data_IF_449548757979
#
_entry.id   IF_449548757979
#
_cell.length_a   1.000
_cell.length_b   1.000
_cell.length_c   1.000
_cell.angle_alpha   90.00
_cell.angle_beta   90.00
_cell.angle_gamma   90.00
#
_symmetry.space_group_name_H-M   'P 1'
#
loop_
_entity.id
_entity.type
_entity.pdbx_description
1 polymer ?
#
# COMPACT_ATOMS: atom_id res chain seq x y z
N UNK A 1 -25.06 -24.27 -2.67
CA UNK A 1 -24.77 -23.24 -3.10
C UNK A 1 -23.60 -22.83 -3.11
N UNK A 2 -22.31 -22.94 -3.83
CA UNK A 2 -20.69 -22.59 -3.78
C UNK A 2 -21.03 -20.83 -3.63
N UNK A 3 -20.85 -20.47 -2.60
CA UNK A 3 -21.00 -18.80 -2.06
C UNK A 3 -19.07 -18.74 -3.47
N UNK A 4 -19.35 -17.59 -4.38
CA UNK A 4 -18.39 -17.30 -5.04
C UNK A 4 -17.39 -16.13 -4.21
N UNK A 5 -16.34 -16.61 -3.45
CA UNK A 5 -15.50 -15.20 -2.58
C UNK A 5 -14.73 -14.22 -3.61
N UNK A 6 -15.87 -13.95 -4.76
CA UNK A 6 -15.22 -13.08 -5.72
C UNK A 6 -14.60 -11.48 -5.32
N UNK A 7 -15.32 -11.39 -4.32
CA UNK A 7 -15.34 -9.53 -3.29
C UNK A 7 -13.89 -10.18 -2.93
N UNK A 8 -14.12 -10.75 -2.06
CA UNK A 8 -12.95 -10.84 -0.93
C UNK A 8 -11.32 -11.11 -1.58
N UNK A 9 -11.52 -12.10 -2.50
CA UNK A 9 -10.27 -12.26 -3.51
C UNK A 9 -9.97 -10.99 -4.87
N UNK A 10 -11.02 -10.40 -4.54
CA UNK A 10 -10.33 -8.91 -5.88
C UNK A 10 -9.93 -7.62 -4.58
N UNK A 11 -11.04 -7.31 -3.65
CA UNK A 11 -9.94 -6.73 -2.47
C UNK A 11 -8.60 -7.25 -2.19
N UNK A 12 -8.17 -8.12 -1.40
CA UNK A 12 -6.94 -8.90 -1.42
C UNK A 12 -6.10 -8.74 -2.34
N UNK A 13 -6.37 -9.04 -3.32
CA UNK A 13 -5.34 -9.22 -4.85
C UNK A 13 -4.99 -7.65 -6.19
N UNK A 14 -5.97 -6.97 -5.34
CA UNK A 14 -5.84 -5.77 -5.95
C UNK A 14 -5.49 -4.50 -5.14
N UNK A 15 -5.81 -4.47 -3.58
CA UNK A 15 -5.00 -3.78 -2.64
C UNK A 15 -3.61 -4.27 -2.32
N UNK A 16 -3.03 -5.61 -2.46
CA UNK A 16 -1.83 -6.08 -2.67
C UNK A 16 -1.45 -5.53 -3.66
N UNK A 17 -1.70 -5.57 -5.09
CA UNK A 17 -0.63 -5.56 -6.01
C UNK A 17 -0.58 -3.75 -6.13
N UNK A 18 -1.49 -2.85 -5.75
CA UNK A 18 -1.59 -1.13 -5.45
C UNK A 18 -0.62 -1.42 -4.51
N UNK A 19 -0.58 -1.91 -3.36
CA UNK A 19 0.03 -1.90 -2.22
C UNK A 19 2.31 -1.61 -2.37
N UNK A 20 2.26 -3.14 -3.19
CA UNK A 20 3.39 -3.13 -4.14
C UNK A 20 3.93 -2.21 -4.35
N UNK A 21 2.78 -2.07 -5.59
CA UNK A 21 3.12 -1.17 -6.95
C UNK A 21 3.67 0.29 -6.90
N UNK A 22 3.01 0.49 -5.52
CA UNK A 22 2.90 2.02 -5.20
C UNK A 22 4.21 2.43 -4.63
N UNK A 23 4.33 1.16 -3.73
CA UNK A 23 5.67 1.51 -2.64
C UNK A 23 6.99 1.30 -3.52
N UNK A 24 6.78 0.17 -4.89
CA UNK A 24 7.91 0.52 -5.83
C UNK A 24 7.97 1.46 -6.87
N UNK A 25 7.14 2.38 -7.01
CA UNK A 25 6.92 3.18 -8.35
C UNK A 25 6.92 4.57 -7.35
N UNK A 26 7.07 4.57 -5.67
CA UNK A 26 7.97 5.71 -5.15
C UNK A 26 9.48 5.65 -5.00
N UNK A 27 9.63 4.48 -4.50
CA UNK A 27 11.24 4.12 -4.65
C UNK A 27 11.71 4.40 -6.24
N UNK A 28 11.19 3.76 -7.01
CA UNK A 28 12.23 4.23 -8.61
C UNK A 28 11.88 4.81 -9.06
N UNK A 29 10.39 5.24 -9.38
CA UNK A 29 9.82 6.58 -10.31
C UNK A 29 10.05 8.05 -9.52
N UNK A 30 9.48 8.32 -8.32
CA UNK A 30 9.20 9.13 -8.09
C UNK A 30 10.40 9.83 -7.57
N UNK A 31 10.98 8.97 -6.97
CA UNK A 31 12.82 9.69 -6.52
C UNK A 31 13.47 10.04 -7.51
N UNK A 32 13.88 8.84 -8.56
CA UNK A 32 14.35 9.15 -9.79
C UNK A 32 13.64 10.51 -10.31
N UNK A 33 12.73 10.81 -10.47
CA UNK A 33 12.18 12.43 -11.22
C UNK A 33 12.19 13.40 -10.01
N UNK A 34 12.54 12.85 -8.78
CA UNK A 34 12.58 14.18 -8.19
C UNK A 34 14.26 14.77 -8.36
N UNK A 35 15.40 13.24 -8.78
CA UNK A 35 16.63 13.86 -9.08
C UNK A 35 16.92 14.83 -9.97
N UNK A 36 15.99 14.74 -11.13
CA UNK A 36 16.40 15.63 -12.37
C UNK A 36 16.48 17.26 -11.63
N UNK A 37 16.18 17.30 -10.13
CA UNK A 37 15.85 18.66 -9.63
C UNK A 37 17.30 18.90 -9.29
N UNK A 38 18.08 20.39 -9.35
CA UNK A 38 18.98 20.76 -9.12
C UNK A 38 18.98 20.74 -7.87
N UNK A 39 18.29 21.65 -7.12
CA UNK A 39 18.49 21.42 -5.38
C UNK A 39 18.28 20.24 -4.52
N UNK A 40 18.77 20.01 -3.62
CA UNK A 40 18.54 19.09 -2.79
C UNK A 40 17.07 19.20 -1.94
N UNK A 41 16.69 20.48 -2.16
CA UNK A 41 15.29 21.08 -1.24
C UNK A 41 14.07 20.75 -1.89
N UNK A 42 14.43 21.17 -3.52
CA UNK A 42 13.27 20.57 -4.60
C UNK A 42 13.19 19.31 -4.66
N UNK A 43 14.15 18.19 -4.47
CA UNK A 43 14.19 17.15 -4.86
C UNK A 43 13.31 16.72 -3.68
N UNK A 44 13.56 16.73 -2.12
CA UNK A 44 13.07 16.59 -0.74
C UNK A 44 11.79 16.64 -0.41
N UNK A 45 11.12 18.24 -1.42
CA UNK A 45 9.77 18.80 -1.55
C UNK A 45 8.86 17.83 -2.40
N UNK A 46 9.77 17.30 -3.41
CA UNK A 46 8.47 16.79 -4.65
C UNK A 46 8.46 15.88 -4.29
N UNK A 47 9.69 14.77 -3.67
CA UNK A 47 9.51 13.58 -3.24
C UNK A 47 8.17 13.52 -1.64
N UNK A 48 8.20 14.40 -0.60
CA UNK A 48 7.26 14.77 0.04
C UNK A 48 6.09 14.66 -0.40
N UNK A 49 5.85 16.05 -1.30
CA UNK A 49 4.57 16.22 -1.83
C UNK A 49 3.70 15.22 -2.23
N UNK A 50 4.85 13.88 -3.31
CA UNK A 50 4.12 12.81 -3.96
C UNK A 50 3.47 11.83 -2.81
N UNK A 51 4.44 11.31 -1.74
CA UNK A 51 4.17 10.46 -1.09
C UNK A 51 3.09 11.02 -0.25
N UNK A 52 2.62 12.48 0.45
CA UNK A 52 1.44 12.90 1.21
C UNK A 52 0.07 12.50 0.06
N UNK A 53 0.40 13.04 -1.25
CA UNK A 53 -0.82 12.85 -2.48
C UNK A 53 -1.15 11.23 -2.24
N UNK A 54 0.30 10.39 -1.97
CA UNK A 54 -0.34 8.99 -2.78
C UNK A 54 -0.52 8.33 -1.22
N UNK A 55 -0.06 9.06 0.23
CA UNK A 55 -0.61 8.02 1.54
C UNK A 55 -2.08 7.55 1.61
N UNK A 56 -2.93 8.42 1.40
CA UNK A 56 -4.76 8.01 1.75
C UNK A 56 -4.96 7.28 0.39
N UNK A 57 -4.45 7.28 -0.84
CA UNK A 57 -4.87 6.31 -1.64
C UNK A 57 -3.99 4.75 -1.11
N UNK A 58 -2.63 5.02 -0.80
CA UNK A 58 -2.28 4.12 0.07
C UNK A 58 -2.46 3.08 0.88
N UNK A 59 -3.32 3.84 1.80
CA UNK A 59 -3.70 3.40 2.65
C UNK A 59 -5.42 2.46 2.27
N UNK A 60 -6.22 3.02 1.76
CA UNK A 60 -7.29 2.57 1.32
C UNK A 60 -6.71 1.23 0.69
N UNK A 61 -5.88 1.50 -0.20
CA UNK A 61 -5.63 -0.16 -1.18
C UNK A 61 -5.15 -1.28 0.27
N UNK A 62 -4.34 -0.61 1.18
CA UNK A 62 -3.84 -1.55 2.56
C UNK A 62 -4.86 -2.48 2.84
N UNK A 63 -5.95 -1.25 3.08
CA UNK A 63 -7.05 -1.44 4.06
C UNK A 63 -8.06 -2.25 3.06
N UNK A 64 -8.29 -2.50 1.85
CA UNK A 64 -8.56 -3.40 1.01
C UNK A 64 -8.10 -4.80 1.10
N UNK A 65 -6.70 -4.66 0.85
CA UNK A 65 -6.26 -5.61 1.57
C UNK A 65 -6.52 -6.80 2.47
N UNK A 66 -6.41 -6.26 3.35
CA UNK A 66 -6.13 -6.79 4.89
C UNK A 66 -8.24 -7.51 4.92
N UNK A 67 -8.96 -6.44 4.44
CA UNK A 67 -10.88 -6.91 4.70
C UNK A 67 -10.72 -7.76 3.81
N UNK A 68 -10.41 -8.11 2.12
CA UNK A 68 -9.47 -9.44 1.84
C UNK A 68 -9.49 -10.77 2.03
N UNK A 69 -8.30 -9.91 2.64
CA UNK A 69 -7.46 -11.50 3.97
C UNK A 69 -8.16 -12.25 4.34
N UNK A 70 -8.73 -11.01 5.84
CA UNK A 70 -9.88 -11.71 6.62
C UNK A 70 -11.38 -12.46 6.02
N UNK A 71 -11.74 -11.90 5.15
CA UNK A 71 -12.85 -12.22 4.32
C UNK A 71 -12.52 -13.53 3.95
N UNK A 72 -10.90 -14.29 3.50
CA UNK A 72 -10.78 -15.37 2.75
C UNK A 72 -10.34 -16.10 4.30
N UNK A 73 -9.97 -15.84 5.35
CA UNK A 73 -9.64 -16.62 6.08
C UNK A 73 -10.96 -17.29 6.64
N UNK A 74 -11.51 -16.35 6.94
CA UNK A 74 -12.99 -16.37 7.78
C UNK A 74 -13.98 -17.19 6.62
N UNK A 75 -13.96 -17.52 5.17
CA UNK A 75 -14.16 -18.43 4.55
C UNK A 75 -13.71 -19.61 4.01
N UNK A 76 -12.65 -19.73 4.39
CA UNK A 76 -11.58 -20.74 4.40
C UNK A 76 -11.30 -21.32 5.73
N UNK A 77 -12.10 -20.73 6.73
CA UNK A 77 -11.74 -21.32 8.42
C UNK A 77 -11.25 -22.94 8.19
N UNK A 78 -12.07 -23.96 7.98
CA UNK A 78 -11.92 -25.49 7.71
C UNK A 78 -10.93 -25.46 7.19
N UNK A 79 -10.72 -25.16 5.91
CA UNK A 79 -9.14 -25.41 5.35
C UNK A 79 -7.90 -24.84 5.82
N UNK A 80 -7.82 -24.32 6.45
CA UNK A 80 -6.95 -23.76 7.41
C UNK A 80 -6.56 -24.39 8.47
N UNK A 81 -8.21 -25.42 9.17
CA UNK A 81 -8.13 -26.18 10.26
C UNK A 81 -7.56 -27.52 9.88
N UNK A 82 -7.93 -28.02 8.62
CA UNK A 82 -7.54 -29.69 8.61
C UNK A 82 -7.01 -30.08 7.23
N UNK A 83 -6.55 -29.20 6.49
CA UNK A 83 -5.76 -29.71 5.02
C UNK A 83 -4.23 -29.55 5.44
N UNK A 84 -3.41 -29.97 5.40
CA UNK A 84 -2.07 -29.77 5.29
C UNK A 84 -1.38 -28.76 4.60
N UNK A 85 -0.49 -27.92 5.06
CA UNK A 85 0.11 -27.20 4.51
C UNK A 85 -0.27 -25.68 4.55
N UNK A 86 -1.89 -25.69 4.49
CA UNK A 86 -2.26 -24.67 4.34
C UNK A 86 -2.28 -23.41 5.45
N UNK A 87 -2.15 -24.47 6.82
CA UNK A 87 -1.97 -22.82 8.35
C UNK A 87 -0.75 -22.49 7.92
N UNK A 88 0.60 -23.53 7.89
CA UNK A 88 2.05 -22.64 7.40
C UNK A 88 1.87 -21.71 6.26
N UNK A 89 1.35 -21.25 5.03
CA UNK A 89 0.92 -20.87 4.31
C UNK A 89 0.52 -19.07 4.69
N UNK A 90 -0.65 -19.79 5.46
CA UNK A 90 -1.16 -18.89 5.95
C UNK A 90 -0.82 -17.38 6.94
N UNK A 91 0.27 -18.51 7.91
CA UNK A 91 0.49 -17.98 9.13
C UNK A 91 2.08 -17.20 8.51
N UNK A 92 2.51 -17.77 7.83
CA UNK A 92 4.08 -17.20 6.86
C UNK A 92 3.52 -15.74 6.26
N UNK A 93 2.18 -15.72 5.62
CA UNK A 93 1.66 -14.73 5.02
C UNK A 93 0.65 -13.29 5.73
N UNK A 94 0.43 -14.11 7.35
CA UNK A 94 0.22 -13.01 8.23
C UNK A 94 1.31 -12.32 8.84
N UNK A 95 2.21 -12.83 9.08
CA UNK A 95 3.71 -12.40 9.61
C UNK A 95 4.26 -11.68 8.71
N UNK A 96 3.96 -12.22 7.57
CA UNK A 96 4.70 -10.76 6.12
C UNK A 96 3.68 -9.71 5.71
N UNK A 97 2.23 -9.78 6.01
CA UNK A 97 1.92 -8.28 6.01
C UNK A 97 1.88 -7.60 7.54
N UNK A 98 2.00 -8.30 8.94
CA UNK A 98 2.50 -7.56 9.73
C UNK A 98 3.57 -7.34 9.87
N UNK A 99 4.78 -7.34 9.12
CA UNK A 99 6.16 -7.17 8.65
C UNK A 99 6.02 -5.67 7.73
N UNK A 100 5.36 -5.77 6.69
CA UNK A 100 5.11 -5.11 5.69
C UNK A 100 4.12 -3.50 5.96
N UNK A 101 2.91 -3.96 7.60
CA UNK A 101 2.77 -3.08 8.00
C UNK A 101 3.66 -2.37 8.96
N UNK A 102 3.94 -2.81 9.46
CA UNK A 102 4.84 -2.47 10.77
C UNK A 102 6.13 -1.62 9.63
N UNK A 103 6.33 -1.66 8.86
CA UNK A 103 7.59 -1.05 8.12
C UNK A 103 6.57 -0.15 7.36
N UNK A 104 5.79 -0.24 7.07
CA UNK A 104 4.98 1.07 5.89
C UNK A 104 4.51 2.16 7.37
N UNK A 105 4.85 1.77 8.63
CA UNK A 105 4.52 3.21 9.31
C UNK A 105 5.66 3.42 9.70
N UNK A 106 6.55 2.51 10.15
CA UNK A 106 7.71 3.40 10.19
C UNK A 106 8.11 4.33 9.53
N UNK A 107 8.35 3.77 8.07
CA UNK A 107 8.93 4.62 7.09
C UNK A 107 8.45 6.42 7.06
N UNK A 108 7.00 5.82 7.18
CA UNK A 108 6.09 7.20 7.14
C UNK A 108 6.69 8.28 8.63
N UNK A 109 6.76 7.79 9.86
CA UNK A 109 7.55 8.01 10.68
C UNK A 109 8.82 8.82 10.49
N UNK A 110 9.54 8.00 10.26
CA UNK A 110 10.83 8.61 9.61
C UNK A 110 10.95 9.69 8.87
N UNK A 111 10.21 9.60 7.86
CA UNK A 111 10.12 10.73 6.67
C UNK A 111 9.23 11.49 7.14
N UNK A 112 8.30 12.05 8.41
CA UNK A 112 7.73 12.83 8.87
C UNK A 112 8.56 13.56 9.54
N UNK A 113 9.99 12.42 10.69
CA UNK A 113 10.86 13.53 11.38
C UNK A 113 11.51 14.14 11.05
N UNK A 114 11.78 13.60 9.28
CA UNK A 114 12.87 14.71 8.31
C UNK A 114 12.43 15.94 7.79
N UNK A 115 11.17 15.63 7.52
CA UNK A 115 10.37 16.74 7.21
C UNK A 115 10.28 18.01 8.05
N UNK A 116 10.45 17.57 9.27
CA UNK A 116 10.15 18.85 10.48
C UNK A 116 11.43 19.31 10.48
N UNK A 117 12.11 18.32 10.75
CA UNK A 117 13.80 19.17 11.10
C UNK A 117 13.99 20.25 9.69
N UNK A 118 13.56 19.94 8.45
CA UNK A 118 13.56 21.01 7.18
C UNK A 118 12.92 21.95 8.01
N UNK A 119 11.88 22.36 8.20
CA UNK A 119 10.74 22.97 8.26
C UNK A 119 11.41 23.75 9.18
N UNK A 120 11.86 23.18 10.34
CA UNK A 120 12.49 24.35 11.78
C UNK A 120 13.76 24.73 11.43
N UNK A 121 14.47 24.31 10.52
CA UNK A 121 15.88 24.63 9.83
C UNK A 121 15.59 25.61 8.86
N UNK A 122 14.29 26.11 8.33
CA UNK A 122 13.49 27.21 7.29
C UNK A 122 12.48 28.80 7.99
N UNK A 123 12.88 29.18 8.97
CA UNK A 123 11.85 29.58 9.57
C UNK A 123 10.78 30.66 9.03
N UNK A 124 11.84 31.33 7.91
CA UNK A 124 11.51 32.22 7.34
C UNK A 124 10.80 32.57 5.72
N UNK A 125 10.76 31.30 5.57
CA UNK A 125 10.38 30.90 3.76
C UNK A 125 8.71 30.85 3.89
N UNK A 126 8.06 31.75 3.85
CA UNK A 126 6.49 31.71 3.34
C UNK A 126 6.34 30.61 2.73
N UNK A 127 5.05 29.68 3.68
CA UNK A 127 4.33 28.66 3.33
C UNK A 127 3.63 29.01 2.01
N UNK A 128 3.78 30.17 1.71
CA UNK A 128 2.78 31.15 0.35
C UNK A 128 3.65 31.46 -1.10
N UNK A 129 5.15 30.36 -1.00
CA UNK A 129 5.45 30.72 -2.79
C UNK A 129 4.20 29.40 -3.18
N UNK A 130 3.22 29.22 -2.91
CA UNK A 130 2.69 28.25 -3.81
C UNK A 130 2.18 28.76 -5.44
N UNK A 131 2.54 28.44 -6.00
CA UNK A 131 2.20 27.93 -7.14
C UNK A 131 0.51 27.83 -7.26
N UNK A 132 -0.52 28.70 -7.22
CA UNK A 132 -2.03 28.81 -7.13
C UNK A 132 -2.29 27.48 -8.00
N UNK A 133 -2.14 26.57 -7.77
CA UNK A 133 -2.69 25.39 -8.57
C UNK A 133 -4.22 25.08 -8.07
N UNK A 134 -4.92 26.35 -8.72
CA UNK A 134 -6.77 26.41 -8.73
C UNK A 134 -7.10 24.96 -7.66
N UNK A 135 -7.86 24.92 -7.08
CA UNK A 135 -8.30 24.51 -5.61
C UNK A 135 -9.76 23.95 -6.19
N UNK A 136 -10.24 24.80 -7.43
CA UNK A 136 -11.80 24.79 -8.33
C UNK A 136 -12.41 23.69 -8.45
N UNK A 137 -11.76 22.22 -8.92
CA UNK A 137 -12.50 21.09 -9.19
C UNK A 137 -12.63 20.09 -8.26
N UNK A 138 -12.33 19.88 -7.30
CA UNK A 138 -12.29 19.05 -6.28
C UNK A 138 -13.45 18.82 -5.25
N UNK A 139 -14.16 19.85 -5.01
CA UNK A 139 -14.99 20.09 -3.63
C UNK A 139 -16.53 19.85 -3.58
N UNK A 140 -16.96 20.02 -4.80
CA UNK A 140 -18.19 19.84 -5.57
C UNK A 140 -19.09 18.30 -5.53
N UNK A 141 -18.30 16.92 -5.36
CA UNK A 141 -19.04 16.17 -5.42
C UNK A 141 -18.02 14.99 -4.77
N UNK A 142 -17.39 15.16 -3.67
CA UNK A 142 -17.11 14.37 -2.60
C UNK A 142 -18.42 12.99 -1.69
N UNK A 143 -18.71 12.67 -2.49
CA UNK A 143 -19.22 11.59 -1.28
C UNK A 143 -19.20 11.51 0.08
N UNK A 144 -19.78 10.57 0.60
CA UNK A 144 -19.41 10.21 2.32
C UNK A 144 -17.68 9.15 2.35
N UNK A 145 -18.09 8.20 1.11
CA UNK A 145 -16.37 7.46 1.42
C UNK A 145 -14.97 8.60 1.17
N UNK A 146 -15.49 9.84 0.19
CA UNK A 146 -14.11 10.37 0.35
C UNK A 146 -14.17 11.14 1.48
N UNK A 147 -14.68 11.84 1.85
CA UNK A 147 -14.98 12.08 3.36
C UNK A 147 -14.14 11.24 4.17
N UNK A 148 -14.59 10.43 4.58
CA UNK A 148 -14.47 8.91 4.93
C UNK A 148 -12.88 9.10 5.09
N UNK A 149 -12.25 8.77 4.11
CA UNK A 149 -11.04 8.18 3.74
C UNK A 149 -10.10 10.05 4.39
N UNK A 150 -10.56 11.16 3.78
CA UNK A 150 -10.23 11.94 3.99
C UNK A 150 -9.68 12.56 6.12
N UNK A 151 -10.79 11.84 6.66
CA UNK A 151 -10.77 11.79 8.20
C UNK A 151 -9.82 10.96 8.91
N UNK A 152 -9.58 10.01 7.63
CA UNK A 152 -8.95 8.49 8.83
C UNK A 152 -6.82 9.17 8.42
N UNK A 153 -7.18 9.38 6.99
CA UNK A 153 -5.80 10.49 6.89
C UNK A 153 -5.50 11.29 8.01
N UNK A 154 -6.42 12.18 7.83
CA UNK A 154 -6.06 13.11 8.99
C UNK A 154 -5.34 12.61 10.54
N UNK A 155 -6.69 11.85 11.00
CA UNK A 155 -5.82 11.16 12.24
C UNK A 155 -4.42 10.50 12.07
N UNK A 156 -4.69 9.73 11.02
CA UNK A 156 -3.16 9.36 10.55
C UNK A 156 -2.24 10.13 10.82
N UNK A 157 -2.22 11.47 9.83
CA UNK A 157 -1.21 12.11 10.19
C UNK A 157 -0.67 12.81 11.15
N UNK A 158 -1.45 13.10 12.13
CA UNK A 158 -1.29 13.34 13.84
C UNK A 158 -0.64 11.84 14.56
N UNK A 159 -1.61 10.92 14.05
CA UNK A 159 -0.56 9.87 14.87
C UNK A 159 0.74 9.58 14.42
N UNK A 160 1.00 9.56 13.50
CA UNK A 160 2.55 9.97 13.04
C UNK A 160 3.18 11.04 13.48
N UNK A 161 2.59 12.78 13.49
CA UNK A 161 3.69 13.72 13.87
C UNK A 161 3.94 13.08 15.43
N UNK A 162 2.09 13.26 16.84
CA UNK A 162 3.27 12.23 17.59
C UNK A 162 4.09 10.93 17.58
N UNK A 163 3.83 10.49 17.13
CA UNK A 163 5.27 8.96 16.82
C UNK A 163 6.16 9.52 16.17
N UNK A 164 6.51 10.20 15.54
CA UNK A 164 7.49 10.96 15.05
C UNK A 164 8.28 12.06 16.37
N UNK A 165 7.63 12.42 17.07
CA UNK A 165 8.13 13.45 18.01
C UNK A 165 8.48 12.52 19.20
N UNK A 166 7.78 11.52 19.70
CA UNK A 166 8.28 10.55 20.74
C UNK A 166 9.72 9.63 20.16
N UNK A 167 10.28 9.61 18.45
CA UNK A 167 11.36 8.74 18.30
C UNK A 167 12.66 9.14 19.09
N UNK A 168 13.46 8.52 20.05
CA UNK A 168 14.67 8.86 20.65
C UNK A 168 15.69 9.14 19.37
N UNK A 169 15.53 9.58 18.20
CA UNK A 169 16.48 9.41 17.18
C UNK A 169 16.61 10.91 16.22
N UNK A 170 17.36 11.50 15.97
CA UNK A 170 17.79 12.80 15.44
C UNK A 170 17.41 12.53 14.06
N UNK A 171 17.16 13.83 13.76
CA UNK A 171 16.53 14.01 11.63
C UNK A 171 17.55 13.20 10.90
N UNK A 172 18.93 13.90 11.68
CA UNK A 172 20.20 12.99 10.83
C UNK A 172 19.81 10.92 10.71
N UNK A 173 19.63 11.11 11.29
CA UNK A 173 19.91 9.26 11.99
C UNK A 173 18.62 8.78 11.18
N UNK A 174 17.14 9.61 11.69
CA UNK A 174 16.20 9.17 10.68
C UNK A 174 16.27 9.24 9.07
N UNK A 175 16.64 10.25 8.81
CA UNK A 175 17.61 9.87 7.15
C UNK A 175 18.36 8.47 6.70
N UNK A 176 19.06 8.69 7.46
CA UNK A 176 19.95 7.47 7.22
C UNK A 176 19.14 6.16 7.22
N UNK A 177 18.02 6.13 7.99
CA UNK A 177 17.87 5.19 8.45
C UNK A 177 16.51 4.50 7.03
N UNK A 178 15.83 5.54 7.12
CA UNK A 178 15.07 6.01 6.26
C UNK A 178 15.37 5.53 4.50
N UNK A 179 16.42 5.94 4.04
CA UNK A 179 17.06 5.36 3.07
C UNK A 179 17.68 3.81 2.98
N UNK A 180 18.18 3.14 4.10
CA UNK A 180 18.08 1.29 3.88
C UNK A 180 16.37 1.21 4.11
N UNK A 181 15.74 1.86 4.34
CA UNK A 181 14.12 0.95 4.31
C UNK A 181 13.31 1.40 3.22
N UNK A 182 14.00 2.38 2.37
CA UNK A 182 13.15 2.83 0.84
C UNK A 182 12.65 1.63 -0.05
N UNK A 183 13.69 0.10 0.34
CA UNK A 183 13.65 -1.31 -0.60
C UNK A 183 12.77 -1.93 0.45
N UNK A 184 12.53 -1.64 1.70
CA UNK A 184 11.80 -2.70 2.43
C UNK A 184 10.10 -2.68 2.78
N UNK A 185 9.50 -2.55 2.15
CA UNK A 185 8.24 -1.99 2.16
C UNK A 185 8.13 -3.03 0.32
N UNK A 186 8.27 -2.44 -0.86
CA UNK A 186 8.60 -3.27 -1.74
C UNK A 186 8.92 -4.68 -1.84
N UNK A 187 9.78 -4.87 -1.12
CA UNK A 187 10.67 -6.43 -0.98
C UNK A 187 9.63 -6.89 -0.48
N UNK A 188 9.31 -6.73 1.01
CA UNK A 188 8.28 -7.67 1.89
C UNK A 188 6.51 -7.80 1.23
N UNK A 189 6.44 -6.68 0.01
CA UNK A 189 4.78 -6.68 -0.51
C UNK A 189 5.14 -7.49 -1.10
N UNK A 190 6.17 -7.24 -2.24
CA UNK A 190 6.83 -8.84 -3.62
C UNK A 190 7.06 -10.01 -2.58
N UNK A 191 7.32 -9.92 -1.79
CA UNK A 191 7.16 -11.48 -0.85
C UNK A 191 5.78 -11.97 -0.82
N UNK A 192 4.88 -11.11 -0.61
CA UNK A 192 3.75 -11.65 0.11
C UNK A 192 2.85 -11.36 -1.61
N UNK A 193 3.09 -11.09 -2.98
CA UNK A 193 2.63 -11.07 -3.85
C UNK A 193 3.35 -12.68 -4.55
N UNK A 194 4.71 -13.34 -4.43
CA UNK A 194 4.78 -13.88 -4.60
C UNK A 194 4.46 -15.30 -4.36
N UNK A 195 4.36 -15.11 -2.37
CA UNK A 195 3.46 -16.39 -1.75
C UNK A 195 2.57 -16.32 -1.87
N UNK A 196 1.43 -15.64 -2.09
CA UNK A 196 0.14 -15.29 -3.10
C UNK A 196 -0.12 -16.13 -4.21
N UNK A 197 0.69 -15.61 -5.32
CA UNK A 197 0.79 -16.19 -6.56
C UNK A 197 1.07 -18.12 -6.14
N UNK A 198 2.02 -18.64 -5.35
CA UNK A 198 2.43 -20.01 -5.27
C UNK A 198 1.21 -20.62 -4.43
N UNK A 199 0.42 -19.89 -3.66
CA UNK A 199 -0.43 -20.58 -2.34
C UNK A 199 -1.66 -20.87 -3.63
N UNK A 200 -1.96 -20.13 -4.82
CA UNK A 200 -2.91 -20.15 -5.68
C UNK A 200 -2.81 -21.20 -6.61
N UNK A 201 -1.10 -22.12 -6.56
CA UNK A 201 -1.17 -23.05 -8.05
C UNK A 201 -1.45 -24.32 -6.44
N UNK A 202 -0.85 -24.09 -5.53
CA UNK A 202 -1.58 -25.29 -4.53
C UNK A 202 -3.52 -25.22 -4.22
N UNK A 203 -4.04 -24.72 -4.76
CA UNK A 203 -4.97 -24.47 -4.33
C UNK A 203 -6.06 -24.50 -6.00
N UNK A 204 -5.40 -24.99 -7.21
CA UNK A 204 -5.89 -25.73 -8.53
C UNK A 204 -6.19 -27.36 -8.23
N UNK A 205 -7.38 -28.15 -7.64
CA UNK A 205 -7.94 -29.14 -8.44
C UNK A 205 -7.90 -29.18 -9.93
N UNK A 206 -7.33 -30.04 -10.62
CA UNK A 206 -7.06 -30.31 -12.10
C UNK A 206 -8.39 -29.50 -13.02
N UNK A 207 -9.43 -29.82 -12.46
CA UNK A 207 -11.11 -29.72 -12.62
C UNK A 207 -11.07 -28.12 -13.34
N UNK A 208 -10.54 -27.11 -12.14
CA UNK A 208 -10.95 -25.99 -12.41
C UNK A 208 -10.67 -25.32 -13.95
N UNK A 209 -9.04 -26.09 -15.10
CA UNK A 209 -8.81 -25.67 -16.02
C UNK A 209 -9.74 -26.31 -17.19
N UNK A 210 -10.47 -26.92 -16.75
CA UNK A 210 -11.10 -27.91 -17.72
C UNK A 210 -12.85 -27.33 -18.45
N UNK A 211 -13.18 -26.44 -16.23
CA UNK A 211 -14.14 -25.58 -16.80
C UNK A 211 -14.06 -24.34 -17.63
N UNK A 212 -12.85 -23.62 -17.56
CA UNK A 212 -12.53 -22.72 -18.36
C UNK A 212 -12.23 -22.56 -19.90
N UNK A 213 -11.58 -23.76 -20.02
CA UNK A 213 -11.77 -24.02 -21.55
C UNK A 213 -13.09 -24.70 -21.93
N UNK A 214 -14.07 -25.44 -21.62
CA UNK A 214 -15.20 -25.33 -21.50
C UNK A 214 -16.17 -23.63 -22.27
N UNK A 215 -15.70 -23.16 -21.17
CA UNK A 215 -16.42 -21.79 -21.19
C UNK A 215 -16.01 -21.07 -22.28
N UNK A 216 -14.66 -21.02 -22.46
CA UNK A 216 -14.25 -20.31 -23.65
C UNK A 216 -14.62 -20.95 -25.20
N UNK A 217 -14.05 -22.47 -24.89
CA UNK A 217 -14.97 -22.81 -26.01
C UNK A 217 -16.65 -23.05 -26.55
N UNK A 218 -17.18 -22.83 -25.56
CA UNK A 218 -18.61 -21.99 -25.46
C UNK A 218 -18.68 -21.11 -25.92
N UNK A 219 -18.08 -20.07 -25.93
CA UNK A 219 -18.23 -18.66 -26.06
C UNK A 219 -17.69 -18.67 -27.58
N UNK A 220 -16.68 -18.82 -27.90
CA UNK A 220 -16.05 -19.15 -29.16
C UNK A 220 -17.42 -20.16 -30.84
N UNK A 221 -17.83 -20.86 -29.99
CA UNK A 221 -18.45 -22.17 -30.63
C UNK A 221 -20.34 -21.50 -30.61
N UNK A 222 -20.26 -20.23 -30.65
CA UNK A 222 -21.65 -19.79 -30.85
C UNK A 222 -21.76 -18.97 -31.65
N UNK A 223 -20.75 -18.51 -32.43
CA UNK A 223 -20.40 -18.19 -33.83
C UNK A 223 -20.21 -19.07 -35.10
N UNK A 224 -20.77 -20.83 -35.04
CA UNK A 224 -20.74 -21.13 -36.64
C UNK A 224 -21.97 -21.80 -36.74
#
# INVERSE_FOLDING_TARGET
MSTRNTGFRALHDVGLAAWFGGSLFGVAGLNAAAQEADQERTKARVTSIGWAKWSPVNAAFIGAHLIGGAGLLATNRKRVKYQKGVTGTTVAKLVLTGAALATTAYTRVLGKKVEDAVIHASPNISSSTTTHLDRGTTQEGRGGAAQAVQEVDKQAGQALSQAAEQLPIGAAEAKRQLSWFQLAVPALTGALVVLSAQAGEQQRPGDQVLGVARRVGSALGVAA
#
